data_IF_044280830184
#
_entry.id   IF_044280830184
#
_cell.length_a   1.000
_cell.length_b   1.000
_cell.length_c   1.000
_cell.angle_alpha   90.00
_cell.angle_beta   90.00
_cell.angle_gamma   90.00
#
_symmetry.space_group_name_H-M   'P 1'
#
loop_
_entity.id
_entity.type
_entity.pdbx_description
1 polymer ?
#
# COMPACT_ATOMS: atom_id res chain seq x y z
N UNK A 1 5.99 -14.18 -6.10
CA UNK A 1 5.39 -15.18 -4.83
C UNK A 1 5.26 -14.21 -4.03
N UNK A 2 3.22 -14.20 -3.85
CA UNK A 2 3.08 -12.86 -2.74
C UNK A 2 3.37 -12.69 -1.59
N UNK A 3 2.77 -11.42 -1.32
CA UNK A 3 3.07 -11.13 0.54
C UNK A 3 2.20 -10.04 0.89
N UNK A 4 1.47 -10.19 1.77
CA UNK A 4 0.70 -9.27 2.18
C UNK A 4 0.66 -8.43 3.50
N UNK A 5 0.44 -7.19 3.73
CA UNK A 5 0.51 -6.40 4.67
C UNK A 5 -0.67 -5.56 5.17
N UNK A 6 -1.30 -5.66 6.79
CA UNK A 6 -2.52 -4.73 6.72
C UNK A 6 -2.30 -4.18 7.76
N UNK A 7 -2.69 -2.75 8.30
CA UNK A 7 -2.67 -1.80 9.02
C UNK A 7 -3.78 -1.42 9.29
N UNK A 8 -4.48 -1.43 10.94
CA UNK A 8 -5.55 -0.73 11.39
C UNK A 8 -5.28 -0.04 12.47
N UNK A 9 -6.10 1.11 12.90
CA UNK A 9 -6.14 2.09 13.63
C UNK A 9 -4.68 2.99 14.05
N UNK A 10 -3.97 2.72 13.04
CA UNK A 10 -2.90 3.63 12.51
C UNK A 10 -3.53 4.95 12.55
N UNK A 11 -2.43 6.40 12.37
CA UNK A 11 -2.85 7.64 12.31
C UNK A 11 -2.77 7.62 10.31
N UNK A 12 -1.27 6.65 10.20
CA UNK A 12 -1.13 6.77 8.25
C UNK A 12 -0.99 4.80 8.60
N UNK A 13 -2.47 4.28 8.16
CA UNK A 13 -1.76 2.65 8.12
C UNK A 13 -1.46 2.87 6.78
N UNK A 14 -1.60 3.60 5.76
CA UNK A 14 -1.51 3.28 4.03
C UNK A 14 0.50 3.27 4.35
N UNK A 15 0.87 4.58 4.82
CA UNK A 15 2.62 4.17 5.27
C UNK A 15 2.96 2.76 5.71
N UNK A 16 2.13 3.03 6.45
CA UNK A 16 2.95 1.64 7.28
C UNK A 16 2.22 0.58 6.40
N UNK A 17 1.74 0.18 5.68
CA UNK A 17 1.48 -0.97 4.85
C UNK A 17 2.29 -0.69 3.92
N UNK A 18 2.85 0.19 3.28
CA UNK A 18 4.23 0.54 2.32
C UNK A 18 5.30 0.11 2.79
N UNK A 19 5.44 0.56 3.89
CA UNK A 19 6.70 -0.14 4.15
C UNK A 19 6.80 -1.70 4.70
N UNK A 20 5.78 -2.07 5.10
CA UNK A 20 5.41 -3.60 5.08
C UNK A 20 5.81 -4.47 3.82
N UNK A 21 4.78 -3.66 2.78
CA UNK A 21 5.66 -4.36 1.59
C UNK A 21 6.90 -3.93 0.97
N UNK A 22 7.53 -3.04 1.33
CA UNK A 22 9.18 -3.45 1.30
C UNK A 22 9.73 -3.89 1.73
N UNK A 23 9.46 -4.08 3.15
CA UNK A 23 10.21 -5.11 4.36
C UNK A 23 9.80 -6.40 3.69
N UNK A 24 8.83 -7.28 2.42
CA UNK A 24 8.53 -7.87 2.06
C UNK A 24 9.05 -8.41 0.60
N UNK A 25 9.90 -7.46 -0.19
CA UNK A 25 9.93 -7.59 -1.54
C UNK A 25 11.24 -7.93 -1.51
N UNK A 26 11.48 -8.97 -0.86
CA UNK A 26 13.25 -9.93 -0.98
C UNK A 26 11.75 -11.28 -1.45
N UNK A 27 10.72 -11.00 -1.57
CA UNK A 27 10.27 -12.81 -2.28
C UNK A 27 9.31 -12.36 -3.64
N UNK A 28 10.07 -10.82 -3.91
CA UNK A 28 9.69 -10.69 -5.74
C UNK A 28 8.35 -10.34 -5.85
N UNK A 29 7.94 -9.05 -5.83
CA UNK A 29 7.19 -8.74 -7.15
C UNK A 29 7.29 -8.37 -8.26
N UNK A 30 5.98 -8.89 -8.92
CA UNK A 30 5.57 -8.66 -10.41
C UNK A 30 5.05 -7.08 -10.61
N UNK A 31 4.05 -7.24 -9.13
CA UNK A 31 3.32 -5.92 -9.00
C UNK A 31 3.16 -5.51 -7.32
N UNK A 32 2.35 -4.77 -7.49
CA UNK A 32 2.05 -3.93 -5.91
C UNK A 32 0.74 -3.34 -5.82
N UNK A 33 0.63 -3.58 -4.64
CA UNK A 33 -1.23 -2.39 -4.25
C UNK A 33 -1.36 -2.02 -3.24
N UNK A 34 -2.12 -1.15 -2.64
CA UNK A 34 -2.64 -1.08 -1.55
C UNK A 34 -4.56 -0.28 -1.95
N UNK A 35 -4.81 -1.16 -0.69
CA UNK A 35 -6.53 -0.52 -0.69
C UNK A 35 -7.06 0.22 0.56
N UNK A 36 -7.29 1.08 1.25
CA UNK A 36 -7.21 1.79 1.94
C UNK A 36 -9.01 2.49 2.19
N UNK A 37 -9.22 2.63 3.61
CA UNK A 37 -10.43 2.94 3.38
C UNK A 37 -10.36 4.48 3.65
N UNK A 38 -11.77 4.96 3.30
CA UNK A 38 -11.48 6.75 2.64
C UNK A 38 -12.96 6.97 3.08
N UNK A 39 -13.12 8.37 3.48
CA UNK A 39 -14.55 9.00 3.89
C UNK A 39 -15.48 8.37 2.89
N UNK A 40 -15.23 8.27 1.90
CA UNK A 40 -15.99 8.16 0.47
C UNK A 40 -16.36 6.53 0.49
N UNK A 41 -15.62 5.67 0.83
CA UNK A 41 -15.42 4.06 0.79
C UNK A 41 -14.37 4.03 0.36
N UNK A 42 -14.00 2.72 -1.04
CA UNK A 42 -12.61 2.03 -0.78
C UNK A 42 -11.81 2.61 -1.82
N UNK A 43 -10.67 3.48 -1.46
CA UNK A 43 -9.75 3.71 -2.60
C UNK A 43 -8.44 2.75 -2.46
N UNK A 44 -8.40 2.32 -3.98
CA UNK A 44 -7.06 1.48 -4.65
C UNK A 44 -6.61 1.65 -5.24
N UNK A 45 -5.00 1.64 -5.27
CA UNK A 45 -3.61 1.88 -5.90
C UNK A 45 -3.39 0.98 -6.52
N UNK A 46 -2.76 0.57 -7.43
CA UNK A 46 -1.89 -0.67 -7.91
C UNK A 46 -1.37 -0.17 -8.88
N UNK A 47 0.38 -0.37 -8.78
CA UNK A 47 1.15 -0.35 -10.01
C UNK A 47 2.12 -1.78 -10.64
N UNK A 48 2.46 -1.77 -11.52
CA UNK A 48 3.14 -3.11 -12.22
C UNK A 48 4.53 -2.76 -12.12
N UNK A 49 5.24 -3.64 -11.65
CA UNK A 49 6.61 -3.62 -11.21
C UNK A 49 6.93 -3.69 -9.17
N UNK A 50 8.17 -3.10 -8.95
CA UNK A 50 8.72 -3.05 -7.72
C UNK A 50 7.68 -1.90 -6.48
N UNK A 51 7.96 -2.19 -5.40
CA UNK A 51 7.38 -1.69 -4.22
C UNK A 51 7.28 0.21 -4.44
N UNK A 52 8.59 0.19 -5.29
CA UNK A 52 9.44 1.46 -5.72
C UNK A 52 8.18 2.04 -6.58
N UNK A 53 7.67 1.55 -7.71
CA UNK A 53 6.58 2.28 -8.55
C UNK A 53 4.91 2.27 -7.81
N UNK A 54 4.56 1.66 -7.02
CA UNK A 54 3.46 2.33 -6.05
C UNK A 54 3.58 3.05 -5.10
N UNK A 55 4.81 3.57 -4.59
CA UNK A 55 5.66 4.19 -3.78
C UNK A 55 5.34 5.57 -4.62
N UNK A 56 5.89 6.07 -5.73
CA UNK A 56 5.77 7.05 -6.58
C UNK A 56 4.10 7.48 -6.90
N UNK A 57 3.25 6.54 -7.11
CA UNK A 57 2.10 6.66 -7.60
C UNK A 57 1.20 7.17 -5.96
N UNK A 58 1.67 6.83 -4.91
CA UNK A 58 1.03 7.24 -3.27
C UNK A 58 1.90 8.70 -3.27
N UNK A 59 2.92 9.21 -3.44
CA UNK A 59 3.43 10.58 -3.69
C UNK A 59 2.17 11.54 -5.01
N UNK A 60 1.84 11.00 -5.81
CA UNK A 60 0.93 11.43 -6.68
C UNK A 60 -0.12 11.74 -6.41
N UNK A 61 -1.04 10.52 -5.63
CA UNK A 61 -2.03 10.53 -5.08
C UNK A 61 -1.95 10.35 -3.38
N UNK A 62 -2.22 10.65 -2.39
CA UNK A 62 -2.20 11.00 -1.21
C UNK A 62 -3.29 10.12 -0.66
N UNK A 63 -3.08 8.83 -0.30
CA UNK A 63 -4.45 8.26 0.64
C UNK A 63 -3.74 8.37 2.17
N UNK A 64 -4.44 9.28 2.50
CA UNK A 64 -4.34 8.82 4.55
C UNK A 64 -5.46 8.08 4.63
N UNK A 65 -5.36 7.20 5.58
CA UNK A 65 -6.45 6.05 6.19
C UNK A 65 -6.07 5.60 7.26
N UNK A 66 -7.23 5.36 8.24
CA UNK A 66 -6.54 4.32 9.52
C UNK A 66 -7.12 2.66 8.96
N UNK A 67 -6.81 2.58 7.91
CA UNK A 67 -7.11 1.06 7.58
C UNK A 67 -6.44 0.72 6.23
N UNK A 68 -5.80 0.08 6.04
CA UNK A 68 -5.21 -0.09 4.85
C UNK A 68 -4.80 -1.94 4.31
N UNK A 69 -4.75 -2.33 3.05
CA UNK A 69 -4.27 -3.69 3.02
C UNK A 69 -3.28 -3.26 1.78
N UNK A 70 -1.98 -4.33 1.47
CA UNK A 70 -2.27 -4.85 0.05
C UNK A 70 -0.71 -5.85 0.13
#
# INVERSE_FOLDING_TARGET
MCGIFACVGAADATGQVLQGLHDLEYRGYDSAGIAAQSGDGLVVLRREGKIRQLAEALETTPVSSSCAVG
#
